data_IF_330796166064
#
_entry.id   IF_330796166064
#
_cell.length_a   1.000
_cell.length_b   1.000
_cell.length_c   1.000
_cell.angle_alpha   90.00
_cell.angle_beta   90.00
_cell.angle_gamma   90.00
#
_symmetry.space_group_name_H-M   'P 1'
#
loop_
_entity.id
_entity.type
_entity.pdbx_description
1 polymer ?
#
# COMPACT_ATOMS: atom_id res chain seq x y z
N UNK A 1 -0.38 -21.59 17.00
CA UNK A 1 -0.76 -21.51 18.24
C UNK A 1 0.75 -21.81 19.51
N UNK A 2 1.00 -20.76 19.45
CA UNK A 2 1.95 -20.38 20.65
C UNK A 2 1.55 -19.88 21.63
N UNK A 3 1.33 -18.91 21.75
CA UNK A 3 0.75 -18.01 23.24
C UNK A 3 -0.11 -17.03 22.94
N UNK A 4 -0.34 -16.16 24.17
CA UNK A 4 -0.94 -15.39 24.10
C UNK A 4 -1.08 -14.31 22.93
N UNK A 5 -1.21 -13.04 22.00
CA UNK A 5 -0.95 -12.38 21.35
C UNK A 5 -0.67 -11.25 21.77
N UNK A 6 0.18 -10.47 21.38
CA UNK A 6 0.71 -8.93 21.71
C UNK A 6 -0.60 -7.59 21.18
N UNK A 7 -0.27 -6.64 21.76
CA UNK A 7 -0.96 -5.77 20.53
C UNK A 7 -0.51 -5.64 19.16
N UNK A 8 0.72 -5.52 19.09
CA UNK A 8 1.29 -5.91 18.10
C UNK A 8 0.51 -7.19 16.62
N UNK A 9 0.55 -8.12 17.38
CA UNK A 9 0.21 -9.13 16.78
C UNK A 9 -0.89 -9.48 16.49
N UNK A 10 -1.60 -8.60 17.22
CA UNK A 10 -3.41 -8.16 17.40
C UNK A 10 -3.38 -6.92 15.98
N UNK A 11 -2.45 -6.47 15.82
CA UNK A 11 -3.04 -5.39 15.33
C UNK A 11 -2.20 -6.31 13.21
N UNK A 12 -1.08 -6.85 13.15
CA UNK A 12 -0.56 -7.45 12.32
C UNK A 12 -1.82 -8.31 12.14
N UNK A 13 -2.46 -9.19 12.94
CA UNK A 13 -3.27 -9.68 12.21
C UNK A 13 -4.68 -9.56 12.06
N UNK A 14 -5.08 -8.00 12.41
CA UNK A 14 -6.14 -7.25 11.66
C UNK A 14 -6.36 -7.05 10.49
N UNK A 15 -4.55 -6.65 10.23
CA UNK A 15 -4.52 -5.53 8.66
C UNK A 15 -4.57 -7.22 8.02
N UNK A 16 -3.69 -8.21 7.90
CA UNK A 16 -3.78 -9.27 7.40
C UNK A 16 -4.66 -10.04 6.83
N UNK A 17 -5.73 -10.19 8.11
CA UNK A 17 -7.43 -10.13 7.44
C UNK A 17 -8.06 -9.21 6.57
N UNK A 18 -7.73 -8.36 6.36
CA UNK A 18 -8.40 -6.88 5.74
C UNK A 18 -7.72 -7.01 4.49
N UNK A 19 -6.47 -6.99 4.18
CA UNK A 19 -5.99 -7.71 3.04
C UNK A 19 -6.76 -8.74 2.36
N UNK A 20 -6.74 -10.04 3.22
CA UNK A 20 -7.48 -11.14 2.65
C UNK A 20 -8.66 -11.00 2.00
N UNK A 21 -9.24 -10.13 2.90
CA UNK A 21 -10.76 -9.87 2.98
C UNK A 21 -10.90 -9.02 1.22
N UNK A 22 -10.17 -8.20 1.21
CA UNK A 22 -10.36 -7.24 -0.06
C UNK A 22 -9.57 -7.73 -0.99
N UNK A 23 -8.42 -8.81 -1.25
CA UNK A 23 -8.45 -10.05 -1.97
C UNK A 23 -9.22 -10.96 -2.49
N UNK A 24 -10.41 -11.15 -1.35
CA UNK A 24 -11.14 -12.25 -2.18
C UNK A 24 -12.23 -11.10 -2.94
N UNK A 25 -12.95 -10.05 -2.42
CA UNK A 25 -13.74 -8.65 -2.82
C UNK A 25 -13.00 -8.69 -4.40
N UNK A 26 -11.79 -8.21 -4.75
CA UNK A 26 -11.51 -8.17 -6.29
C UNK A 26 -11.57 -9.46 -6.99
N UNK A 27 -10.84 -10.76 -6.45
CA UNK A 27 -11.38 -11.86 -7.08
C UNK A 27 -12.84 -12.36 -7.35
N UNK A 28 -13.90 -11.32 -6.74
CA UNK A 28 -15.30 -11.58 -6.89
C UNK A 28 -15.55 -10.32 -7.81
N UNK A 29 -15.02 -10.00 -8.23
CA UNK A 29 -14.93 -8.85 -8.74
C UNK A 29 -16.17 -7.38 -8.96
N UNK A 30 -15.85 -7.47 -7.57
CA UNK A 30 -16.78 -6.19 -6.90
C UNK A 30 -16.40 -5.06 -7.25
N UNK A 31 -17.62 -4.46 -8.25
CA UNK A 31 -17.00 -2.68 -8.67
C UNK A 31 -16.24 -1.96 -7.56
N UNK A 32 -16.33 -2.37 -6.41
CA UNK A 32 -15.65 -1.28 -5.52
C UNK A 32 -14.59 -1.75 -4.88
N UNK A 33 -14.23 -2.98 -4.95
CA UNK A 33 -12.91 -3.24 -5.12
C UNK A 33 -12.27 -3.19 -5.79
N UNK A 34 -12.56 -3.65 -7.15
CA UNK A 34 -11.75 -3.14 -8.29
C UNK A 34 -11.30 -1.94 -8.31
N UNK A 35 -12.12 -1.01 -8.13
CA UNK A 35 -12.15 0.65 -8.28
C UNK A 35 -11.24 1.03 -7.05
N UNK A 36 -10.88 0.29 -5.85
CA UNK A 36 -9.88 0.62 -4.81
C UNK A 36 -8.62 0.24 -5.35
N UNK A 37 -9.00 -1.15 -5.87
CA UNK A 37 -7.18 -1.65 -6.47
C UNK A 37 -6.66 -0.84 -7.50
N UNK A 38 -7.50 0.07 -8.60
CA UNK A 38 -6.93 0.72 -9.45
C UNK A 38 -6.56 1.79 -9.22
N UNK A 39 -7.54 2.55 -8.40
CA UNK A 39 -7.14 3.76 -7.43
C UNK A 39 -5.77 3.71 -7.00
N UNK A 40 -5.39 3.15 -6.14
CA UNK A 40 -3.75 2.48 -5.66
C UNK A 40 -2.75 2.28 -6.81
N UNK A 41 -3.16 1.54 -7.81
CA UNK A 41 -2.43 1.63 -9.05
C UNK A 41 -2.32 2.78 -9.69
N UNK A 42 -3.54 3.54 -10.32
CA UNK A 42 -3.07 5.08 -10.68
C UNK A 42 -1.83 5.81 -9.92
N UNK A 43 -2.13 5.84 -8.37
CA UNK A 43 -1.58 6.49 -7.64
C UNK A 43 -0.10 6.23 -7.71
N UNK A 44 0.09 4.82 -7.93
CA UNK A 44 1.79 4.28 -8.27
C UNK A 44 1.96 4.91 -9.29
N UNK A 45 0.86 4.86 -10.32
CA UNK A 45 1.58 5.40 -11.93
C UNK A 45 1.99 6.92 -11.83
N UNK A 46 1.36 7.73 -11.18
CA UNK A 46 1.34 9.06 -11.30
C UNK A 46 2.60 9.60 -10.37
N UNK A 47 2.88 8.31 -9.29
CA UNK A 47 3.66 8.65 -8.21
C UNK A 47 3.09 9.82 -7.41
N UNK A 48 2.08 9.70 -7.31
CA UNK A 48 1.32 10.39 -5.86
C UNK A 48 1.16 9.70 -4.99
N UNK A 49 2.16 10.15 -3.85
CA UNK A 49 2.40 9.72 -2.39
C UNK A 49 1.45 10.07 -1.27
N UNK A 50 0.83 11.13 -1.26
CA UNK A 50 -0.15 11.36 -0.38
C UNK A 50 -1.75 10.81 -0.77
N UNK A 51 -1.65 10.13 -1.87
CA UNK A 51 -2.98 9.23 -2.06
C UNK A 51 -2.88 8.06 -2.02
N UNK A 52 -1.49 7.38 -2.91
CA UNK A 52 -0.76 5.71 -1.88
C UNK A 52 -1.10 6.12 -0.90
N UNK A 53 -0.41 6.85 0.44
CA UNK A 53 -0.44 6.81 1.91
C UNK A 53 -2.05 7.04 2.16
N UNK A 54 -2.59 7.49 1.77
CA UNK A 54 -4.40 7.72 2.17
C UNK A 54 -5.02 6.45 1.51
N UNK A 55 -4.35 5.34 0.63
CA UNK A 55 -5.37 4.43 0.10
C UNK A 55 -4.88 3.37 1.60
N UNK A 56 -3.76 3.21 1.36
CA UNK A 56 -2.96 2.37 2.22
C UNK A 56 -3.73 1.24 3.62
N UNK A 57 -3.79 0.17 3.44
CA UNK A 57 -4.08 -0.25 5.20
C UNK A 57 -3.50 -0.11 6.13
N UNK A 58 -2.48 0.87 6.31
CA UNK A 58 -1.51 1.29 7.45
C UNK A 58 -0.75 2.00 6.74
N UNK A 59 -1.45 3.73 6.46
CA UNK A 59 -0.63 4.28 6.54
C UNK A 59 0.41 5.49 7.06
N UNK A 60 0.54 4.93 8.23
CA UNK A 60 2.02 5.24 9.78
C UNK A 60 2.67 4.92 9.22
N UNK A 61 2.39 3.24 8.57
CA UNK A 61 3.70 2.36 7.96
C UNK A 61 4.00 2.91 6.68
N UNK A 62 4.01 3.25 5.82
CA UNK A 62 3.85 3.89 4.74
C UNK A 62 4.71 5.43 4.72
N UNK A 63 3.87 6.14 5.54
CA UNK A 63 5.25 7.33 6.02
C UNK A 63 6.22 7.28 6.51
N UNK A 64 6.22 6.40 7.61
CA UNK A 64 7.29 6.05 8.60
C UNK A 64 8.65 5.55 7.35
N UNK A 65 7.97 4.55 6.55
CA UNK A 65 8.88 3.84 5.62
C UNK A 65 9.54 5.24 4.96
N UNK A 66 8.50 5.93 4.25
CA UNK A 66 9.25 6.78 2.88
C UNK A 66 10.04 8.18 3.66
N UNK A 67 9.88 8.41 4.98
CA UNK A 67 10.47 9.37 5.60
C UNK A 67 11.91 9.98 5.04
N UNK A 68 12.73 9.00 5.08
CA UNK A 68 14.36 9.02 4.70
C UNK A 68 14.03 9.43 2.99
N UNK A 69 13.38 9.26 1.89
CA UNK A 69 13.16 9.16 0.87
C UNK A 69 12.03 9.79 0.49
N UNK A 70 11.74 11.16 0.85
CA UNK A 70 10.38 12.11 1.02
C UNK A 70 10.90 12.96 -0.06
N UNK A 71 12.29 13.51 -0.40
CA UNK A 71 12.45 14.35 -0.77
C UNK A 71 12.54 14.13 -2.34
N UNK A 72 12.20 13.05 -2.77
CA UNK A 72 12.62 12.40 -4.18
C UNK A 72 10.89 11.82 -4.91
N UNK A 73 10.83 12.06 -5.54
CA UNK A 73 9.61 11.59 -6.69
C UNK A 73 9.42 10.20 -7.02
N UNK A 74 10.11 9.31 -7.21
CA UNK A 74 10.17 8.01 -7.00
C UNK A 74 10.90 7.34 -5.64
N UNK A 75 10.86 6.22 -5.57
CA UNK A 75 10.84 5.04 -4.72
C UNK A 75 12.32 4.93 -4.29
N UNK A 76 12.73 4.35 -3.04
CA UNK A 76 14.56 4.13 -3.07
C UNK A 76 14.92 3.07 -3.28
N UNK A 77 13.92 2.54 -4.30
CA UNK A 77 14.22 1.18 -4.73
C UNK A 77 15.28 0.58 -6.30
N UNK A 78 14.70 1.84 -7.08
CA UNK A 78 15.10 2.02 -8.37
C UNK A 78 16.06 3.25 -8.22
N UNK A 79 15.71 4.43 -7.64
CA UNK A 79 15.60 5.76 -7.77
C UNK A 79 16.39 6.25 -8.81
N UNK A 80 17.64 6.72 -9.53
CA UNK A 80 17.23 7.41 -10.78
C UNK A 80 16.34 6.68 -12.37
N UNK A 81 16.74 5.20 -12.07
CA UNK A 81 16.64 4.29 -13.02
C UNK A 81 14.66 4.00 -12.68
N UNK A 82 14.14 4.71 -12.43
CA UNK A 82 12.54 4.36 -11.85
C UNK A 82 11.93 4.30 -13.32
N UNK A 83 11.31 2.79 -13.28
CA UNK A 83 10.62 2.59 -14.82
C UNK A 83 9.23 3.36 -14.85
N UNK A 84 8.87 4.01 -13.72
CA UNK A 84 7.76 4.48 -13.88
C UNK A 84 7.29 5.60 -13.99
N UNK A 85 8.75 6.31 -13.17
CA UNK A 85 8.97 7.72 -13.94
C UNK A 85 9.08 8.02 -15.67
N UNK A 86 10.18 7.10 -16.05
CA UNK A 86 10.59 7.27 -17.18
C UNK A 86 9.72 6.40 -18.11
N UNK A 87 8.41 5.76 -17.99
CA UNK A 87 7.53 5.73 -18.52
C UNK A 87 6.45 6.48 -18.47
N UNK A 88 6.54 7.80 -17.76
CA UNK A 88 5.54 8.70 -17.76
C UNK A 88 5.80 10.16 -18.66
#
# INVERSE_FOLDING_TARGET
>A
HLTLPSVEDVAAGVRASVIAAESGELALGRPWAVERSRSMSRARRELDWETMTRLAVDPDMVAARRQEHSKREECAMCGEFCAVKMMR
#
